data_IF_060468282983
#
_entry.id   IF_060468282983
#
_cell.length_a   1.000
_cell.length_b   1.000
_cell.length_c   1.000
_cell.angle_alpha   90.00
_cell.angle_beta   90.00
_cell.angle_gamma   90.00
#
_symmetry.space_group_name_H-M   'P 1'
#
loop_
_entity.id
_entity.type
_entity.pdbx_description
1 polymer ?
#
# COMPACT_ATOMS: atom_id res chain seq x y z
N UNK A 1 25.73 -13.58 5.52
CA UNK A 1 24.01 -13.38 5.17
C UNK A 1 23.54 -14.62 5.79
N UNK A 2 23.10 -14.76 6.56
CA UNK A 2 22.37 -16.01 7.35
C UNK A 2 21.31 -16.34 7.13
N UNK A 3 21.22 -17.53 6.09
CA UNK A 3 19.98 -18.02 5.40
C UNK A 3 19.30 -18.27 6.73
N UNK A 4 18.16 -17.94 6.64
CA UNK A 4 16.85 -18.67 7.64
C UNK A 4 16.30 -19.63 7.00
N UNK A 5 16.44 -20.81 7.13
CA UNK A 5 15.61 -22.05 7.50
C UNK A 5 14.79 -22.49 8.29
N UNK A 6 14.12 -23.60 7.85
CA UNK A 6 13.36 -24.61 9.14
C UNK A 6 14.31 -24.84 10.29
N UNK A 7 15.16 -25.60 10.03
CA UNK A 7 16.26 -26.05 10.77
C UNK A 7 17.11 -24.73 11.53
N UNK A 8 17.49 -23.72 11.17
CA UNK A 8 17.94 -22.36 12.41
C UNK A 8 16.61 -21.78 12.88
N UNK A 9 15.58 -21.92 12.57
CA UNK A 9 14.55 -21.56 13.14
C UNK A 9 14.52 -22.40 14.65
N UNK A 10 14.22 -23.48 13.60
CA UNK A 10 14.39 -24.77 15.08
C UNK A 10 15.17 -24.85 15.98
N UNK A 11 16.49 -25.06 15.71
CA UNK A 11 17.93 -24.50 16.49
C UNK A 11 17.72 -23.23 17.38
N UNK A 12 17.42 -22.22 16.63
CA UNK A 12 16.95 -20.74 17.73
C UNK A 12 15.75 -21.17 18.56
N UNK A 13 14.69 -21.48 18.77
CA UNK A 13 13.72 -21.85 19.74
C UNK A 13 13.80 -22.51 19.90
N UNK A 14 14.04 -23.85 20.11
CA UNK A 14 14.86 -24.96 21.11
C UNK A 14 15.76 -24.27 21.94
N UNK A 15 17.14 -23.87 21.29
CA UNK A 15 17.74 -22.86 22.07
C UNK A 15 17.46 -21.76 23.09
N UNK A 16 16.20 -21.49 23.22
CA UNK A 16 15.43 -20.65 23.61
C UNK A 16 15.07 -21.20 25.16
N UNK A 17 14.48 -21.72 24.36
CA UNK A 17 13.88 -22.91 25.47
C UNK A 17 14.62 -23.71 26.72
N UNK A 18 16.20 -24.06 26.08
CA UNK A 18 16.98 -24.52 27.09
C UNK A 18 17.81 -22.96 27.97
N UNK A 19 17.73 -21.80 27.03
CA UNK A 19 18.32 -20.89 27.64
C UNK A 19 17.44 -20.65 28.92
N UNK A 20 15.97 -20.46 28.54
CA UNK A 20 15.05 -19.91 29.90
C UNK A 20 14.90 -21.04 30.87
N UNK A 21 15.55 -22.38 30.78
CA UNK A 21 15.16 -23.64 31.27
C UNK A 21 13.78 -24.24 31.12
N UNK A 22 13.14 -23.54 30.17
CA UNK A 22 11.80 -24.63 29.81
C UNK A 22 12.24 -25.45 29.34
N UNK A 23 11.39 -26.59 29.78
CA UNK A 23 11.41 -27.83 28.94
C UNK A 23 10.27 -27.93 27.82
N UNK A 24 10.85 -28.74 26.85
CA UNK A 24 10.27 -28.80 25.44
C UNK A 24 8.31 -29.46 25.83
N UNK A 25 8.87 -30.36 26.70
CA UNK A 25 7.50 -31.50 26.94
C UNK A 25 6.72 -29.90 27.71
N UNK A 26 6.50 -29.12 28.14
CA UNK A 26 5.62 -28.29 28.65
C UNK A 26 4.92 -27.49 27.86
N UNK A 27 5.58 -27.32 26.66
CA UNK A 27 5.08 -26.78 25.73
C UNK A 27 3.48 -27.50 24.64
N UNK A 28 2.42 -26.85 24.81
CA UNK A 28 1.41 -27.38 24.86
C UNK A 28 1.03 -27.41 22.76
N UNK A 29 1.07 -26.43 22.26
CA UNK A 29 1.19 -25.96 20.89
C UNK A 29 2.21 -24.85 20.05
N UNK A 30 2.10 -25.20 19.12
CA UNK A 30 2.91 -23.98 18.15
C UNK A 30 2.32 -23.46 17.15
N UNK A 31 2.15 -22.22 17.30
CA UNK A 31 1.26 -21.21 16.14
C UNK A 31 2.87 -20.74 15.41
N UNK A 32 2.66 -21.05 13.88
CA UNK A 32 3.26 -20.31 12.67
C UNK A 32 2.51 -19.84 11.72
N UNK A 33 2.96 -19.34 10.91
CA UNK A 33 2.82 -18.74 10.07
C UNK A 33 2.45 -20.39 8.81
N UNK A 34 2.27 -20.12 7.51
CA UNK A 34 1.95 -21.06 6.34
C UNK A 34 2.99 -21.34 5.73
N UNK A 35 4.28 -20.59 5.89
CA UNK A 35 5.36 -20.44 4.72
C UNK A 35 5.86 -22.03 4.70
N UNK A 36 6.32 -22.16 3.68
CA UNK A 36 6.77 -23.95 3.56
C UNK A 36 7.88 -23.93 4.72
N UNK A 37 9.01 -23.12 4.98
CA UNK A 37 9.72 -23.69 6.04
C UNK A 37 9.39 -23.03 7.30
N UNK A 38 7.89 -23.00 7.58
CA UNK A 38 7.13 -23.03 9.22
C UNK A 38 6.38 -24.38 9.16
N UNK A 39 5.83 -24.53 8.22
CA UNK A 39 4.85 -25.89 8.19
C UNK A 39 5.06 -26.41 7.27
N UNK A 40 5.94 -26.55 6.79
CA UNK A 40 6.44 -27.66 5.57
C UNK A 40 5.83 -29.43 5.68
N UNK A 41 4.90 -30.24 5.36
CA UNK A 41 4.94 -31.88 5.82
C UNK A 41 6.21 -32.11 6.23
N UNK A 42 7.72 -32.36 5.05
CA UNK A 42 8.69 -33.29 5.20
C UNK A 42 9.73 -32.26 5.81
N UNK A 43 9.85 -30.67 5.96
CA UNK A 43 10.91 -30.28 6.48
C UNK A 43 10.76 -29.08 6.72
N UNK A 44 9.62 -28.55 7.53
CA UNK A 44 9.48 -27.76 8.11
C UNK A 44 9.45 -27.22 9.39
N UNK A 45 9.44 -26.18 10.27
CA UNK A 45 10.16 -25.91 11.70
C UNK A 45 8.66 -26.85 12.66
N UNK A 46 7.80 -26.57 12.00
CA UNK A 46 6.35 -27.67 13.05
C UNK A 46 6.87 -28.95 12.82
N UNK A 47 7.31 -29.32 11.73
CA UNK A 47 7.14 -31.07 11.40
C UNK A 47 8.91 -31.53 12.88
N UNK A 48 9.84 -30.77 12.42
CA UNK A 48 10.84 -31.04 13.45
C UNK A 48 10.49 -30.63 14.98
N UNK A 49 9.86 -29.51 15.31
CA UNK A 49 9.38 -29.61 16.25
C UNK A 49 8.83 -30.90 17.31
N UNK A 50 7.74 -31.12 16.37
CA UNK A 50 7.07 -32.55 16.71
C UNK A 50 8.06 -33.79 16.84
N UNK A 51 9.04 -33.65 16.42
CA UNK A 51 9.93 -34.84 16.39
C UNK A 51 10.58 -34.75 17.93
N UNK A 52 10.49 -33.36 18.40
CA UNK A 52 11.15 -33.46 19.84
C UNK A 52 10.03 -33.35 20.39
N UNK A 53 9.13 -33.14 20.36
CA UNK A 53 7.70 -32.82 21.07
C UNK A 53 6.15 -33.18 20.47
N UNK A 54 6.55 -34.62 20.53
CA UNK A 54 5.14 -35.40 19.73
C UNK A 54 3.62 -35.20 19.96
N UNK A 55 3.67 -34.40 21.54
CA UNK A 55 2.25 -33.96 22.28
C UNK A 55 1.60 -33.04 22.01
N UNK A 56 2.27 -32.35 20.39
CA UNK A 56 1.70 -30.82 20.68
C UNK A 56 0.69 -31.23 20.28
N UNK A 57 -0.36 -30.24 20.14
CA UNK A 57 -1.59 -29.80 19.91
C UNK A 57 -1.32 -29.41 18.12
N UNK A 58 -2.26 -30.13 17.43
CA UNK A 58 -2.11 -29.18 16.01
C UNK A 58 -3.26 -28.34 15.98
N UNK A 59 -2.87 -26.54 16.19
CA UNK A 59 -3.39 -25.82 16.53
C UNK A 59 -3.44 -25.10 14.54
N UNK A 60 -3.85 -25.87 13.72
CA UNK A 60 -3.52 -25.74 12.38
C UNK A 60 -2.32 -24.29 12.28
N UNK A 61 -2.56 -23.33 10.96
CA UNK A 61 -2.27 -21.94 10.82
C UNK A 61 -2.44 -21.21 11.24
N UNK A 62 -1.58 -19.97 11.06
CA UNK A 62 -2.09 -18.45 11.85
C UNK A 62 -3.31 -17.93 10.96
N UNK A 63 -4.76 -17.67 11.38
CA UNK A 63 -5.42 -17.39 10.67
C UNK A 63 -5.10 -16.07 10.09
N UNK A 64 -4.62 -15.40 10.59
CA UNK A 64 -4.55 -13.99 10.24
C UNK A 64 -3.88 -14.12 8.54
N UNK A 65 -2.82 -15.16 8.51
CA UNK A 65 -2.13 -15.58 7.53
C UNK A 65 -2.88 -16.12 6.42
N UNK A 66 -3.84 -16.85 7.17
CA UNK A 66 -4.94 -17.61 5.75
C UNK A 66 -5.97 -16.45 5.87
N UNK A 67 -6.13 -15.61 6.39
CA UNK A 67 -7.20 -14.23 5.51
C UNK A 67 -6.28 -13.70 5.02
N UNK A 68 -5.07 -13.76 5.13
CA UNK A 68 -3.89 -12.39 4.13
C UNK A 68 -4.46 -12.89 2.58
N UNK A 69 -3.70 -14.49 2.78
CA UNK A 69 -3.75 -15.28 1.28
C UNK A 69 -5.03 -15.09 1.15
N UNK A 70 -6.13 -15.36 1.80
CA UNK A 70 -7.46 -15.02 0.81
C UNK A 70 -7.68 -14.36 0.11
N UNK A 71 -7.56 -13.00 0.88
CA UNK A 71 -7.94 -11.34 0.12
C UNK A 71 -6.90 -11.21 -0.90
N UNK A 72 -5.37 -11.84 -0.85
CA UNK A 72 -4.35 -11.62 -1.59
C UNK A 72 -4.72 -12.36 -3.08
N UNK A 73 -5.48 -13.66 -2.97
CA UNK A 73 -6.06 -14.30 -4.19
C UNK A 73 -7.18 -13.66 -4.80
N UNK A 74 -8.01 -13.05 -3.65
CA UNK A 74 -9.34 -12.68 -4.39
C UNK A 74 -8.74 -10.68 -5.06
N UNK A 75 -8.09 -10.12 -4.19
CA UNK A 75 -8.18 -9.04 -5.13
C UNK A 75 -6.83 -8.98 -6.08
N UNK A 76 -6.59 -9.95 -6.44
CA UNK A 76 -5.77 -10.38 -7.73
C UNK A 76 -6.64 -10.64 -8.94
N UNK A 77 -8.04 -10.96 -8.88
CA UNK A 77 -9.28 -10.97 -9.28
C UNK A 77 -9.44 -10.04 -9.88
N UNK A 78 -9.77 -9.17 -8.53
CA UNK A 78 -9.98 -7.52 -8.69
C UNK A 78 -9.45 -7.01 -9.88
N UNK A 79 -8.26 -7.18 -9.71
CA UNK A 79 -7.13 -5.92 -10.29
C UNK A 79 -6.47 -6.70 -11.16
N UNK A 80 -6.25 -7.71 -12.16
CA UNK A 80 -5.28 -8.69 -12.41
C UNK A 80 -4.02 -8.29 -13.62
N UNK A 81 -4.31 -6.93 -13.56
CA UNK A 81 -3.32 -6.13 -14.29
C UNK A 81 -2.61 -5.38 -13.55
N UNK A 82 -2.55 -5.41 -12.26
CA UNK A 82 -2.46 -4.39 -11.13
C UNK A 82 -2.47 -2.97 -11.12
N UNK A 83 -3.24 -2.40 -12.56
CA UNK A 83 -3.15 -1.38 -12.12
C UNK A 83 -3.65 -0.19 -10.97
N UNK A 84 -4.76 -1.12 -10.51
CA UNK A 84 -5.09 -0.01 -9.28
C UNK A 84 -3.79 -0.02 -7.97
N UNK A 85 -3.23 -1.08 -7.97
CA UNK A 85 -2.20 -1.01 -7.05
C UNK A 85 -0.87 -0.33 -7.74
N UNK A 86 -0.40 -0.38 -9.09
CA UNK A 86 0.48 0.48 -9.83
C UNK A 86 -0.05 1.65 -9.41
N UNK A 87 -1.18 2.20 -9.80
CA UNK A 87 -1.75 3.88 -9.47
C UNK A 87 -1.20 4.43 -8.10
N UNK A 88 -1.60 3.29 -7.16
CA UNK A 88 -1.28 4.30 -5.88
C UNK A 88 -0.33 3.97 -5.13
N UNK A 89 0.89 3.06 -6.31
CA UNK A 89 2.17 3.09 -5.63
C UNK A 89 2.68 4.47 -6.46
N UNK A 90 2.75 4.42 -7.99
CA UNK A 90 3.07 5.82 -8.28
C UNK A 90 2.78 7.03 -7.87
N UNK A 91 1.40 7.26 -7.40
CA UNK A 91 1.20 8.27 -6.77
C UNK A 91 1.27 8.39 -5.62
N UNK A 92 2.07 7.33 -4.71
CA UNK A 92 2.37 7.53 -3.37
C UNK A 92 3.69 8.18 -3.88
N UNK A 93 4.58 7.76 -4.59
CA UNK A 93 6.34 8.11 -4.79
C UNK A 93 6.13 9.69 -5.45
N UNK A 94 5.15 10.13 -5.91
CA UNK A 94 5.13 11.73 -6.59
C UNK A 94 4.77 11.97 -5.40
N UNK A 95 4.41 12.00 -3.65
CA UNK A 95 4.29 12.38 -2.84
C UNK A 95 5.97 12.45 -2.02
N UNK A 96 6.34 11.44 -1.88
CA UNK A 96 7.77 10.94 -1.37
C UNK A 96 8.60 11.77 -1.86
N UNK A 97 8.82 11.81 -3.49
CA UNK A 97 10.06 11.91 -4.42
C UNK A 97 9.69 13.63 -4.92
N UNK A 98 8.70 14.04 -4.85
CA UNK A 98 8.67 15.47 -5.29
C UNK A 98 8.43 15.94 -4.32
N UNK A 99 8.64 17.22 -2.88
CA UNK A 99 8.41 18.19 -2.42
C UNK A 99 7.43 19.34 -2.53
N UNK A 100 7.51 19.51 -4.10
CA UNK A 100 6.81 20.99 -4.77
C UNK A 100 5.13 20.30 -5.24
N UNK A 101 5.46 18.90 -5.72
CA UNK A 101 4.00 18.44 -5.70
C UNK A 101 2.87 18.41 -4.87
N UNK A 102 3.79 17.79 -3.43
CA UNK A 102 3.02 18.30 -2.02
C UNK A 102 2.70 18.83 -1.99
N UNK A 103 3.63 20.03 -2.22
CA UNK A 103 3.56 21.69 -1.65
C UNK A 103 2.17 22.34 -2.00
N UNK A 104 1.74 22.02 -3.66
CA UNK A 104 0.49 22.10 -4.70
C UNK A 104 -0.45 21.47 -4.16
N UNK A 105 -0.93 20.21 -3.51
CA UNK A 105 -1.47 19.54 -3.47
C UNK A 105 -1.96 19.86 -2.16
N UNK A 106 -1.28 20.33 -0.72
CA UNK A 106 -1.52 21.24 0.39
C UNK A 106 -2.04 22.35 -0.20
N UNK A 107 -2.04 22.87 -1.43
CA UNK A 107 -2.38 24.01 -1.62
C UNK A 107 -3.86 23.73 -2.20
N UNK A 108 -3.97 22.62 -2.60
CA UNK A 108 -5.68 22.49 -3.31
C UNK A 108 -6.28 21.91 -2.16
N UNK A 109 -5.65 21.36 -1.45
CA UNK A 109 -6.46 20.20 -0.03
C UNK A 109 -7.28 22.06 0.70
N UNK A 110 -5.96 23.12 0.88
CA UNK A 110 -6.36 24.23 1.72
C UNK A 110 -7.83 24.84 1.24
N UNK A 111 -7.39 25.54 -0.22
CA UNK A 111 -8.80 25.84 -1.30
C UNK A 111 -10.09 24.90 -1.19
N UNK A 112 -10.07 23.68 -1.16
CA UNK A 112 -11.47 23.06 -0.84
C UNK A 112 -11.88 23.01 0.72
N UNK A 113 -10.94 22.90 1.61
CA UNK A 113 -11.37 23.41 3.32
C UNK A 113 -11.22 22.00 3.24
N UNK A 114 -10.22 20.92 3.04
CA UNK A 114 -9.65 19.46 3.04
C UNK A 114 -8.47 19.54 4.11
N UNK A 115 -8.37 18.51 5.20
CA UNK A 115 -6.92 18.59 5.59
C UNK A 115 -6.28 17.60 5.17
N UNK A 116 -4.96 18.55 4.78
CA UNK A 116 -3.85 18.44 3.85
C UNK A 116 -3.19 17.03 4.63
N UNK A 117 -3.64 15.73 3.43
CA UNK A 117 -3.07 14.24 4.57
C UNK A 117 -2.11 13.62 2.73
N UNK A 118 -1.07 13.23 2.98
CA UNK A 118 -0.47 12.26 2.38
C UNK A 118 -1.31 10.87 1.95
N UNK A 119 -1.29 10.65 0.60
CA UNK A 119 -1.58 9.26 0.08
C UNK A 119 -0.60 8.00 1.33
N UNK A 120 -1.82 7.20 1.63
CA UNK A 120 -1.05 6.12 2.35
C UNK A 120 0.16 5.43 1.29
N UNK A 121 1.02 4.39 1.79
CA UNK A 121 1.64 3.52 1.22
C UNK A 121 1.33 2.54 0.93
N UNK A 122 1.15 2.32 -0.13
CA UNK A 122 0.97 0.33 -0.37
C UNK A 122 1.99 -0.28 0.06
N UNK A 123 2.22 -1.16 1.23
CA UNK A 123 2.88 -2.37 1.63
C UNK A 123 2.61 -3.86 1.33
N UNK A 124 3.44 -4.38 0.19
CA UNK A 124 3.17 -5.21 -0.90
C UNK A 124 2.79 -6.52 0.12
N UNK A 125 3.76 -6.68 1.53
CA UNK A 125 3.41 -7.94 2.48
C UNK A 125 2.74 -7.94 3.35
N UNK A 126 1.94 -6.34 3.58
CA UNK A 126 1.34 -6.29 4.75
C UNK A 126 -0.41 -7.04 4.67
N UNK A 127 -1.49 -7.45 5.31
CA UNK A 127 -2.36 -7.31 5.06
C UNK A 127 -3.11 -6.14 4.76
N UNK A 128 -4.38 -6.23 4.08
CA UNK A 128 -5.27 -5.14 3.94
C UNK A 128 -4.61 -4.11 3.52
N UNK A 129 -3.21 -4.09 2.84
CA UNK A 129 -2.81 -2.41 2.53
C UNK A 129 -3.11 -1.82 1.54
N UNK A 130 -3.29 -2.54 0.51
CA UNK A 130 -4.52 -2.37 -0.58
C UNK A 130 -5.68 -1.65 -0.31
N UNK A 131 -6.67 -2.49 0.52
CA UNK A 131 -7.55 -1.56 1.40
C UNK A 131 -7.29 0.01 1.65
N UNK A 132 -6.13 -0.16 2.54
CA UNK A 132 -6.04 0.95 3.60
C UNK A 132 -5.70 2.42 2.70
N UNK A 133 -4.77 1.95 1.07
CA UNK A 133 -4.04 2.72 0.98
C UNK A 133 -5.56 2.97 -0.61
N UNK A 134 -6.24 2.19 -0.42
CA UNK A 134 -7.71 2.63 -1.47
C UNK A 134 -8.24 4.10 -0.81
N UNK A 135 -8.85 3.09 0.63
CA UNK A 135 -9.50 4.15 1.30
C UNK A 135 -9.12 5.45 1.51
N UNK A 136 -7.80 5.46 2.07
CA UNK A 136 -7.03 6.94 1.80
C UNK A 136 -7.23 7.38 0.44
N UNK A 137 -6.70 6.92 -0.08
CA UNK A 137 -7.18 7.25 -1.88
C UNK A 137 -8.56 8.29 -2.02
N UNK A 138 -9.26 7.34 -1.78
CA UNK A 138 -11.27 7.61 -1.61
C UNK A 138 -11.14 9.33 -1.11
N UNK A 139 -10.71 9.49 -0.14
CA UNK A 139 -10.91 10.20 1.05
C UNK A 139 -10.04 11.91 0.17
N UNK A 140 -8.81 11.55 -0.55
CA UNK A 140 -8.09 12.74 -1.16
C UNK A 140 -8.01 12.58 -2.39
N UNK A 141 -9.71 11.53 -2.47
CA UNK A 141 -9.77 11.35 -4.44
C UNK A 141 -10.27 13.02 -5.29
N UNK A 142 -10.93 14.23 -4.45
CA UNK A 142 -11.10 15.35 -4.71
C UNK A 142 -9.91 16.02 -5.42
N UNK A 143 -8.81 16.44 -4.34
CA UNK A 143 -7.99 17.36 -4.33
C UNK A 143 -7.34 16.34 -5.36
N UNK A 144 -6.88 15.09 -5.22
CA UNK A 144 -5.87 14.59 -6.51
C UNK A 144 -6.43 14.53 -7.98
N UNK A 145 -7.82 14.44 -8.15
CA UNK A 145 -8.63 14.70 -9.19
C UNK A 145 -7.89 16.35 -10.35
N UNK A 146 -7.97 17.12 -9.28
CA UNK A 146 -7.51 18.61 -9.79
C UNK A 146 -5.71 18.49 -10.26
N UNK A 147 -5.33 18.16 -9.00
CA UNK A 147 -3.92 18.19 -8.84
C UNK A 147 -3.10 17.25 -10.56
N UNK A 148 -4.06 16.32 -11.20
CA UNK A 148 -3.54 15.91 -11.90
C UNK A 148 -4.40 16.00 -13.24
N UNK A 149 -5.53 16.23 -13.17
CA UNK A 149 -5.96 17.04 -14.34
C UNK A 149 -5.09 18.31 -15.00
N UNK A 150 -3.99 18.74 -13.85
CA UNK A 150 -3.22 19.87 -14.89
C UNK A 150 -2.19 18.69 -16.50
N UNK A 151 -2.29 17.71 -15.78
CA UNK A 151 -1.47 16.97 -17.32
C UNK A 151 -1.85 16.12 -17.72
N UNK A 152 -3.19 16.43 -17.83
CA UNK A 152 -4.29 16.05 -19.13
C UNK A 152 -3.91 16.46 -20.12
N UNK A 153 -4.14 15.59 -21.69
CA UNK A 153 -4.57 16.01 -22.57
C UNK A 153 -5.68 17.41 -23.09
N UNK A 154 -5.69 18.33 -23.90
CA UNK A 154 -6.30 19.08 -24.42
C UNK A 154 -7.61 18.04 -24.36
N UNK A 155 -7.60 17.29 -24.90
CA UNK A 155 -9.01 16.36 -25.03
C UNK A 155 -9.61 16.08 -23.99
N UNK A 156 -8.43 15.26 -23.18
CA UNK A 156 -9.19 14.47 -21.39
C UNK A 156 -9.50 15.68 -20.92
N UNK A 157 -9.42 17.28 -20.48
CA UNK A 157 -9.28 18.07 -20.46
C UNK A 157 -10.99 18.75 -20.37
N UNK A 158 -10.85 18.63 -21.97
CA UNK A 158 -12.72 18.94 -22.64
C UNK A 158 -13.29 18.15 -21.41
N UNK A 159 -13.53 16.82 -21.71
CA UNK A 159 -14.03 15.31 -20.88
C UNK A 159 -14.30 15.77 -19.76
N UNK A 160 -13.20 15.81 -18.65
CA UNK A 160 -13.11 15.91 -17.71
C UNK A 160 -13.15 17.29 -16.81
N UNK A 161 -13.86 18.20 -17.78
CA UNK A 161 -13.90 19.91 -17.36
C UNK A 161 -14.94 19.55 -16.16
N UNK A 162 -16.17 18.97 -16.52
CA UNK A 162 -17.10 18.69 -15.74
C UNK A 162 -17.33 18.53 -14.50
N UNK A 163 -16.23 17.38 -14.65
CA UNK A 163 -15.69 16.48 -12.89
C UNK A 163 -15.07 18.02 -12.22
N UNK A 164 -14.35 18.37 -12.48
CA UNK A 164 -13.45 19.40 -12.22
C UNK A 164 -14.85 20.74 -11.32
N UNK A 165 -15.54 21.21 -12.30
CA UNK A 165 -16.60 22.18 -11.62
C UNK A 165 -17.21 21.10 -10.58
N UNK A 166 -18.05 19.98 -10.81
CA UNK A 166 -18.27 19.72 -9.64
C UNK A 166 -17.82 19.53 -8.51
N UNK A 167 -16.90 19.23 -8.52
CA UNK A 167 -15.83 19.26 -7.08
C UNK A 167 -15.74 20.71 -6.56
N UNK A 168 -15.55 21.63 -7.60
CA UNK A 168 -15.82 23.00 -7.15
C UNK A 168 -16.76 23.54 -6.63
N UNK A 169 -17.74 23.08 -6.80
CA UNK A 169 -19.42 23.16 -6.70
C UNK A 169 -19.52 22.39 -4.94
N UNK A 170 -19.12 21.60 -4.99
CA UNK A 170 -19.34 20.18 -3.91
C UNK A 170 -18.47 20.67 -2.49
N UNK A 171 -17.57 21.43 -2.58
CA UNK A 171 -16.35 22.46 -1.84
C UNK A 171 -16.29 23.73 -1.60
N UNK A 172 -17.83 24.09 -2.70
CA UNK A 172 -17.77 25.77 -2.14
C UNK A 172 -16.80 26.81 -2.72
N UNK A 173 -15.77 26.61 -3.82
CA UNK A 173 -14.87 26.75 -4.05
C UNK A 173 -15.03 28.07 -4.64
N UNK A 174 -14.45 29.33 -3.64
CA UNK A 174 -14.70 30.62 -4.30
C UNK A 174 -13.78 31.32 -5.39
N UNK A 175 -14.23 32.35 -6.27
CA UNK A 175 -13.99 32.88 -8.10
C UNK A 175 -12.00 33.26 -7.28
N UNK A 176 -12.24 33.16 -6.30
CA UNK A 176 -10.68 33.72 -5.66
C UNK A 176 -9.80 32.37 -6.09
N UNK A 177 -10.18 31.67 -5.31
CA UNK A 177 -9.76 30.27 -4.75
C UNK A 177 -9.93 29.28 -6.26
N UNK A 178 -10.84 29.31 -7.37
CA UNK A 178 -10.62 28.74 -8.96
C UNK A 178 -9.61 29.45 -9.23
N UNK A 179 -9.24 30.55 -8.83
CA UNK A 179 -7.93 31.43 -9.93
C UNK A 179 -6.68 30.93 -9.29
N UNK A 180 -6.33 30.63 -8.05
CA UNK A 180 -5.48 30.18 -6.99
C UNK A 180 -5.15 28.44 -8.11
N UNK A 181 -6.40 27.89 -7.68
CA UNK A 181 -5.98 26.19 -8.50
C UNK A 181 -5.55 26.56 -9.98
N UNK A 182 -6.06 27.61 -10.33
CA UNK A 182 -5.86 27.39 -11.98
C UNK A 182 -4.05 27.87 -12.16
N UNK A 183 -3.61 29.15 -11.23
CA UNK A 183 -2.36 29.18 -11.24
C UNK A 183 -1.80 28.04 -10.76
N UNK A 184 -1.75 27.22 -9.94
CA UNK A 184 -0.98 25.88 -9.44
C UNK A 184 -1.19 25.15 -10.38
N UNK A 185 -2.37 24.86 -11.27
CA UNK A 185 -1.84 23.59 -12.14
C UNK A 185 -1.27 24.76 -13.10
N UNK A 186 -1.01 25.62 -14.07
CA UNK A 186 -0.50 26.11 -15.27
C UNK A 186 1.36 25.83 -14.88
N UNK A 187 1.63 26.08 -13.41
CA UNK A 187 2.85 25.68 -12.31
C UNK A 187 3.49 24.22 -13.02
N UNK A 188 2.39 23.49 -12.40
CA UNK A 188 2.45 22.14 -12.58
C UNK A 188 2.69 21.48 -13.97
N UNK A 189 1.86 22.30 -14.86
CA UNK A 189 2.01 21.48 -16.69
C UNK A 189 3.03 22.34 -16.86
N UNK A 190 3.97 23.08 -16.32
CA UNK A 190 5.47 23.79 -17.31
C UNK A 190 6.33 22.77 -16.58
N UNK A 191 6.14 21.92 -15.31
CA UNK A 191 6.93 20.80 -14.99
C UNK A 191 7.21 19.93 -15.62
N UNK A 192 6.24 19.56 -16.42
CA UNK A 192 6.26 18.02 -17.47
C UNK A 192 7.61 18.47 -18.32
N UNK A 193 7.82 19.90 -18.82
CA UNK A 193 9.52 19.87 -19.28
C UNK A 193 10.66 19.25 -18.92
N UNK A 194 10.48 19.46 -17.52
CA UNK A 194 11.97 19.42 -16.85
C UNK A 194 11.73 17.51 -16.14
N UNK A 195 10.39 17.26 -16.55
CA UNK A 195 10.23 15.30 -15.82
C UNK A 195 11.06 14.34 -16.61
N UNK A 196 11.66 13.44 -16.20
CA UNK A 196 12.24 12.04 -17.22
C UNK A 196 11.14 11.31 -17.70
N UNK A 197 11.79 10.73 -18.75
CA UNK A 197 10.50 9.48 -19.43
C UNK A 197 9.78 8.90 -18.50
N UNK A 198 10.55 8.08 -17.68
CA UNK A 198 10.28 7.27 -16.41
C UNK A 198 8.70 8.32 -15.75
N UNK A 199 8.86 9.74 -15.36
CA UNK A 199 8.17 10.46 -14.87
C UNK A 199 6.82 10.68 -15.45
N UNK A 200 7.02 10.97 -16.80
CA UNK A 200 5.91 11.03 -18.05
C UNK A 200 5.12 10.28 -17.84
N UNK A 201 5.66 8.89 -18.21
CA UNK A 201 4.80 7.72 -17.97
C UNK A 201 4.02 7.25 -17.44
N UNK A 202 4.33 7.68 -15.38
CA UNK A 202 3.37 7.75 -14.47
C UNK A 202 2.41 8.62 -14.33
N UNK A 203 2.49 9.37 -15.05
CA UNK A 203 1.17 11.00 -15.23
C UNK A 203 0.19 10.51 -16.54
N UNK A 204 0.66 9.54 -17.25
CA UNK A 204 -0.35 8.91 -18.02
C UNK A 204 -0.61 7.78 -17.61
N UNK A 205 -0.61 7.26 -16.41
CA UNK A 205 -1.09 6.14 -15.98
C UNK A 205 -2.22 6.63 -14.46
N UNK A 206 -2.06 7.57 -14.41
CA UNK A 206 -3.09 8.69 -13.20
C UNK A 206 -4.27 9.24 -13.67
#
# INVERSE_FOLDING_TARGET
MTTVNATTVHAAVTGRFADDGIQLENLMSSLSDSAAYMRGCTNGYETKLREDAPHLLEIDGDICHHIHNITRQFSSQLDPENILACLLNDIHKDFVYSPDIKEHFFTICKILGLPPKQPRERVGHRWLSLLDSSQSFEELADPLTILYFSWLSVQDKVLYQKKICDIYVKHQVSASGRHAVMATMSKLKEKVKGMSVLVKNRKERV
#
